data_IF_024136775584
#
_entry.id   IF_024136775584
#
_cell.length_a   1.000
_cell.length_b   1.000
_cell.length_c   1.000
_cell.angle_alpha   90.00
_cell.angle_beta   90.00
_cell.angle_gamma   90.00
#
_symmetry.space_group_name_H-M   'P 1'
#
loop_
_entity.id
_entity.type
_entity.pdbx_description
1 polymer ?
#
# COMPACT_ATOMS: atom_id res chain seq x y z
N UNK A 1 21.77 -22.80 7.00
CA UNK A 1 21.85 -23.10 5.48
C UNK A 1 20.53 -22.65 5.34
N UNK A 2 19.39 -21.85 4.69
CA UNK A 2 18.55 -22.01 4.44
C UNK A 2 18.37 -22.15 2.73
N UNK A 3 17.83 -22.75 2.23
CA UNK A 3 17.42 -23.06 0.95
C UNK A 3 16.84 -22.22 0.22
N UNK A 4 16.77 -21.18 -0.32
CA UNK A 4 15.23 -20.81 -0.99
C UNK A 4 15.10 -21.19 -2.27
N UNK A 5 14.12 -21.85 -2.63
CA UNK A 5 13.54 -22.58 -3.44
C UNK A 5 12.42 -21.66 -4.55
N UNK A 6 12.56 -20.85 -5.55
CA UNK A 6 11.51 -20.30 -5.83
C UNK A 6 10.72 -20.61 -7.37
N UNK A 7 9.22 -21.10 -6.54
CA UNK A 7 8.75 -21.61 -7.72
C UNK A 7 7.55 -19.95 -8.18
N UNK A 8 8.08 -19.66 -9.66
CA UNK A 8 7.17 -18.60 -9.85
C UNK A 8 6.20 -18.86 -10.85
N UNK A 9 4.28 -19.09 -10.09
CA UNK A 9 3.31 -19.10 -10.92
C UNK A 9 2.58 -17.94 -11.29
N UNK A 10 2.76 -18.29 -13.10
CA UNK A 10 1.98 -16.80 -13.47
C UNK A 10 0.69 -16.38 -13.12
N UNK A 11 0.24 -15.52 -11.94
CA UNK A 11 -0.73 -14.89 -11.72
C UNK A 11 -0.91 -13.55 -10.93
N UNK A 12 -1.59 -12.84 -11.77
CA UNK A 12 -1.52 -11.42 -10.48
C UNK A 12 -1.75 -11.52 -8.97
N UNK A 13 -0.92 -11.62 -7.84
CA UNK A 13 -0.92 -11.55 -6.64
C UNK A 13 -0.18 -11.98 -6.20
N UNK A 14 1.28 -11.16 -5.73
CA UNK A 14 2.54 -11.39 -5.00
C UNK A 14 1.73 -11.98 -3.44
N UNK A 15 1.51 -13.52 -3.59
CA UNK A 15 1.65 -14.22 -2.73
C UNK A 15 3.24 -14.47 -1.55
N UNK A 16 3.50 -14.11 -0.72
CA UNK A 16 4.67 -14.32 -0.17
C UNK A 16 4.60 -14.77 1.31
N UNK A 17 5.14 -16.22 1.15
CA UNK A 17 4.43 -17.04 2.29
C UNK A 17 5.82 -17.03 2.75
N UNK A 18 5.73 -17.17 4.45
CA UNK A 18 7.15 -17.67 4.81
C UNK A 18 6.70 -18.59 6.25
N UNK A 19 7.25 -19.56 5.96
CA UNK A 19 6.73 -21.08 6.67
C UNK A 19 7.91 -20.67 7.97
N UNK A 20 7.76 -20.30 9.10
CA UNK A 20 7.63 -20.94 10.78
C UNK A 20 7.01 -21.62 11.38
N UNK A 21 7.47 -22.47 12.09
CA UNK A 21 6.59 -23.51 13.05
C UNK A 21 5.51 -23.27 13.43
N UNK A 22 4.77 -24.21 13.04
CA UNK A 22 3.30 -24.05 13.23
C UNK A 22 2.09 -22.84 12.07
N UNK A 23 2.13 -24.14 11.34
CA UNK A 23 1.06 -23.40 10.08
C UNK A 23 0.27 -22.35 10.54
N UNK A 24 1.07 -20.77 10.64
CA UNK A 24 -0.08 -19.88 10.73
C UNK A 24 0.22 -18.91 9.22
N UNK A 25 -0.62 -19.15 8.31
CA UNK A 25 -0.83 -18.91 6.66
C UNK A 25 -1.29 -17.49 6.97
N UNK A 26 -0.57 -16.42 6.91
CA UNK A 26 -1.05 -15.24 6.84
C UNK A 26 -0.99 -14.81 5.41
N UNK A 27 -1.59 -14.57 4.95
CA UNK A 27 -2.30 -13.77 3.56
C UNK A 27 -2.03 -12.29 4.25
N UNK A 28 -0.84 -11.34 3.55
CA UNK A 28 -1.10 -9.75 3.67
C UNK A 28 -1.83 -9.58 2.33
N UNK A 29 -3.06 -9.24 2.36
CA UNK A 29 -3.31 -8.21 1.16
C UNK A 29 -2.88 -7.41 1.02
N UNK A 30 -2.15 -6.81 -0.05
CA UNK A 30 -1.84 -4.98 -0.04
C UNK A 30 -2.03 -5.03 -1.71
N UNK A 31 -2.95 -3.63 -1.50
CA UNK A 31 -3.63 -3.22 -3.07
C UNK A 31 -2.59 -2.11 -3.44
N UNK A 32 -1.67 -2.03 -4.21
CA UNK A 32 -1.11 -0.63 -4.71
C UNK A 32 -1.74 0.00 -5.56
N UNK A 33 -1.80 1.66 -5.12
CA UNK A 33 -2.13 2.48 -6.08
C UNK A 33 -1.47 3.66 -6.47
N UNK A 34 -1.45 4.14 -7.55
CA UNK A 34 -0.85 5.61 -8.64
C UNK A 34 -1.42 6.69 -7.87
N UNK A 35 -1.26 7.61 -7.04
CA UNK A 35 -1.48 9.55 -7.16
C UNK A 35 -0.37 9.63 -8.60
N UNK A 36 -1.52 10.25 -9.52
CA UNK A 36 -0.97 11.18 -10.02
C UNK A 36 -1.34 12.68 -9.84
N UNK A 37 -0.74 13.66 -9.93
CA UNK A 37 -0.94 14.72 -9.61
C UNK A 37 -1.06 15.79 -10.36
N UNK A 38 -1.59 16.73 -10.69
CA UNK A 38 -2.13 17.57 -11.33
C UNK A 38 -0.76 18.30 -12.02
N UNK A 39 0.24 18.68 -11.51
CA UNK A 39 2.07 18.45 -12.32
C UNK A 39 2.19 17.21 -13.39
N UNK A 40 1.67 16.32 -13.25
CA UNK A 40 1.81 15.18 -13.54
C UNK A 40 2.94 14.35 -12.94
N UNK A 41 3.77 14.21 -11.70
CA UNK A 41 3.91 13.78 -10.86
C UNK A 41 3.11 12.18 -10.35
N UNK A 42 3.94 11.21 -10.26
CA UNK A 42 3.65 9.74 -9.78
C UNK A 42 3.99 9.47 -8.80
N UNK A 43 2.80 9.70 -7.58
CA UNK A 43 3.25 8.60 -6.42
C UNK A 43 2.63 7.33 -6.12
N UNK A 44 2.51 6.94 -4.52
CA UNK A 44 2.52 5.71 -4.51
C UNK A 44 1.67 5.68 -3.03
N UNK A 45 0.70 4.92 -3.13
CA UNK A 45 -0.51 4.33 -1.89
C UNK A 45 -0.48 3.20 -1.95
N UNK A 46 -0.25 2.15 -0.94
CA UNK A 46 -0.89 0.82 -0.14
C UNK A 46 -1.07 0.51 0.74
N UNK A 47 -2.18 -0.04 0.06
CA UNK A 47 -3.31 -0.29 1.22
C UNK A 47 -3.25 -1.59 2.02
N UNK A 48 -2.55 -1.62 3.11
CA UNK A 48 -2.30 -2.98 3.50
C UNK A 48 -3.26 -3.43 4.74
N UNK A 49 -3.67 -4.93 4.66
CA UNK A 49 -4.46 -5.26 5.76
C UNK A 49 -3.50 -5.76 7.22
N UNK A 50 -3.41 -5.44 8.30
CA UNK A 50 -2.50 -5.77 9.54
C UNK A 50 -3.29 -6.87 10.43
N UNK A 51 -2.33 -7.07 11.05
CA UNK A 51 -2.33 -8.88 12.03
C UNK A 51 -3.57 -8.62 13.10
N UNK A 52 -4.36 -7.27 13.05
CA UNK A 52 -4.76 -6.95 14.00
C UNK A 52 -6.57 -7.16 13.63
N UNK A 53 -6.59 -6.62 12.12
CA UNK A 53 -7.76 -6.60 11.29
C UNK A 53 -7.71 -5.40 10.80
N UNK A 54 -7.13 -4.47 11.49
CA UNK A 54 -6.90 -2.87 11.12
C UNK A 54 -6.39 -3.07 9.50
N UNK A 55 -7.04 -1.67 8.74
CA UNK A 55 -6.06 -2.21 7.35
C UNK A 55 -5.26 -0.23 7.67
N UNK A 56 -4.29 -0.07 6.77
CA UNK A 56 -3.75 1.12 6.78
C UNK A 56 -3.32 0.93 5.25
N UNK A 57 -3.55 2.27 4.93
CA UNK A 57 -2.89 3.20 3.76
C UNK A 57 -1.64 3.41 4.49
N UNK A 58 -0.47 3.21 2.99
CA UNK A 58 1.04 4.13 3.05
C UNK A 58 0.84 5.22 2.18
N UNK A 59 0.91 6.47 2.38
CA UNK A 59 0.66 7.41 1.39
C UNK A 59 2.43 7.79 1.10
N UNK A 60 3.35 7.34 -0.24
CA UNK A 60 4.42 7.86 -0.10
C UNK A 60 4.68 8.71 -1.40
N UNK A 61 5.55 10.08 -1.03
CA UNK A 61 5.21 11.06 -1.77
C UNK A 61 6.24 12.20 -1.43
N UNK A 62 6.80 12.62 -2.95
CA UNK A 62 7.47 13.92 -2.51
C UNK A 62 7.44 15.24 -2.77
N UNK A 63 7.69 15.87 -1.85
CA UNK A 63 7.86 17.84 -1.84
C UNK A 63 9.56 17.99 -1.93
N UNK A 64 9.38 19.03 -2.53
CA UNK A 64 11.19 19.83 -2.80
C UNK A 64 12.06 18.91 -2.18
N UNK A 65 12.60 17.97 -3.69
CA UNK A 65 13.48 16.98 -3.67
C UNK A 65 13.24 15.94 -2.42
N UNK A 66 12.38 15.92 -1.41
CA UNK A 66 12.30 15.16 -0.06
C UNK A 66 11.24 14.56 -0.48
N UNK A 67 11.35 12.95 -0.49
CA UNK A 67 10.82 12.06 0.15
C UNK A 67 10.25 11.75 1.35
N UNK A 68 8.74 11.72 1.21
CA UNK A 68 7.99 11.84 2.74
C UNK A 68 6.78 10.79 2.38
N UNK A 69 6.79 10.28 4.00
CA UNK A 69 5.27 8.92 3.54
C UNK A 69 4.54 9.07 4.91
N UNK A 70 3.42 8.98 4.90
CA UNK A 70 2.03 9.16 5.52
C UNK A 70 1.62 7.49 6.17
N UNK A 71 1.37 7.47 7.78
CA UNK A 71 0.49 5.91 7.20
C UNK A 71 -0.30 6.48 8.19
N UNK A 72 -2.23 5.93 7.70
CA UNK A 72 -3.44 5.89 8.46
C UNK A 72 -3.70 5.16 8.40
N UNK A 73 -3.87 4.59 9.76
CA UNK A 73 -4.71 3.64 10.53
C UNK A 73 -6.22 3.81 10.67
N UNK A 74 -7.01 2.92 10.15
CA UNK A 74 -8.10 2.66 10.28
C UNK A 74 -8.66 0.95 10.96
N UNK A 75 -9.98 0.73 10.95
CA UNK A 75 -10.11 -0.51 10.92
C UNK A 75 -10.73 -1.18 9.82
N UNK A 76 -11.61 -0.14 8.49
CA UNK A 76 -12.11 -0.62 7.49
C UNK A 76 -10.90 -0.33 6.21
N UNK A 77 -11.07 -0.91 5.25
CA UNK A 77 -10.65 -0.75 4.34
C UNK A 77 -11.09 0.34 3.43
N UNK A 78 -12.13 0.70 3.56
CA UNK A 78 -12.43 1.68 2.40
C UNK A 78 -12.31 3.14 3.47
N UNK A 79 -12.75 3.07 4.72
CA UNK A 79 -12.44 4.46 5.66
C UNK A 79 -10.78 4.57 5.53
N UNK A 80 -9.96 3.33 5.61
CA UNK A 80 -8.55 3.73 5.78
C UNK A 80 -8.24 4.76 3.63
N UNK A 81 -8.50 3.77 2.63
CA UNK A 81 -9.16 4.51 1.89
C UNK A 81 -9.58 6.28 1.28
N UNK A 82 -10.24 5.85 2.51
CA UNK A 82 -11.02 7.63 2.05
C UNK A 82 -10.32 8.95 2.51
N UNK A 83 -9.87 8.39 3.71
CA UNK A 83 -8.56 8.88 4.82
C UNK A 83 -7.56 9.53 4.00
N UNK A 84 -7.03 8.35 3.30
CA UNK A 84 -5.59 8.77 2.71
C UNK A 84 -5.97 9.45 1.09
N UNK A 85 -6.91 9.20 0.51
CA UNK A 85 -7.66 10.12 -0.19
C UNK A 85 -7.70 11.38 0.14
N UNK A 86 -8.34 12.17 1.27
CA UNK A 86 -8.24 13.04 1.57
C UNK A 86 -7.48 13.60 2.35
N UNK A 87 -6.11 13.31 2.53
CA UNK A 87 -4.99 13.90 2.74
C UNK A 87 -3.83 13.92 1.97
N UNK A 88 -4.35 13.20 0.58
CA UNK A 88 -3.66 13.29 -0.40
C UNK A 88 -4.01 14.62 -0.99
N UNK A 89 -5.57 15.04 -1.67
CA UNK A 89 -6.18 16.17 -1.56
C UNK A 89 -6.01 17.39 -0.65
N UNK A 90 -5.58 17.43 0.50
CA UNK A 90 -5.10 18.41 1.65
C UNK A 90 -3.97 18.43 1.54
N UNK A 91 -2.96 18.04 1.35
CA UNK A 91 -1.38 18.07 1.51
C UNK A 91 -0.91 17.93 0.20
N UNK A 92 -1.57 17.29 -1.06
CA UNK A 92 -0.13 17.04 -2.06
C UNK A 92 -1.07 17.76 -3.44
N UNK A 93 -2.04 17.58 -3.55
CA UNK A 93 -2.71 18.15 -4.39
C UNK A 93 -4.49 17.88 -4.38
N UNK A 94 -4.88 19.23 -4.69
CA UNK A 94 -6.67 19.10 -4.33
C UNK A 94 -7.31 17.99 -5.48
N UNK A 95 -6.23 17.75 -6.54
CA UNK A 95 -6.60 17.45 -8.34
C UNK A 95 -6.24 16.07 -8.46
N UNK A 96 -5.35 15.65 -7.41
CA UNK A 96 -4.78 14.31 -7.53
C UNK A 96 -5.79 13.13 -8.03
N UNK A 97 -5.34 12.77 -8.99
CA UNK A 97 -6.08 11.37 -9.44
C UNK A 97 -5.02 9.68 -8.66
N UNK A 98 -6.60 8.98 -8.35
CA UNK A 98 -5.63 7.91 -7.47
C UNK A 98 -6.50 6.74 -8.19
N UNK A 99 -5.89 5.89 -8.37
CA UNK A 99 -6.15 4.85 -9.34
C UNK A 99 -5.73 3.49 -9.18
N UNK A 100 -6.16 2.31 -9.01
CA UNK A 100 -5.18 0.64 -8.81
C UNK A 100 -4.13 0.76 -9.79
N UNK A 101 -3.09 0.42 -9.52
CA UNK A 101 -1.89 -0.23 -10.33
C UNK A 101 -2.10 -1.34 -11.55
#
# INVERSE_FOLDING_TARGET
MLNLLFRVDHGMYCERTFTIGKMMTFSVSTEAMSIITSSGDTFNMLLSRQHNNSWVATVIYEINDSIYHESIYESDKEEAYRTACNFIKGNIDDNAIIKPV
#
